data_IF_893552544422
#
_entry.id   IF_893552544422
#
_cell.length_a   1.000
_cell.length_b   1.000
_cell.length_c   1.000
_cell.angle_alpha   90.00
_cell.angle_beta   90.00
_cell.angle_gamma   90.00
#
_symmetry.space_group_name_H-M   'P 1'
#
loop_
_entity.id
_entity.type
_entity.pdbx_description
1 polymer ?
#
# COMPACT_ATOMS: atom_id res chain seq x y z
N UNK A 1 33.45 -48.34 -4.53
CA UNK A 1 33.01 -48.15 -3.14
C UNK A 1 33.34 -46.18 -3.14
N UNK A 2 32.06 -45.93 -3.55
CA UNK A 2 31.59 -44.38 -3.49
C UNK A 2 30.42 -44.35 -3.33
N UNK A 3 29.34 -44.66 -1.97
CA UNK A 3 28.30 -44.80 -2.32
C UNK A 3 27.38 -43.35 -2.15
N UNK A 4 26.73 -43.64 -2.47
CA UNK A 4 25.62 -42.19 -2.61
C UNK A 4 25.26 -41.39 -1.47
N UNK A 5 25.67 -40.34 -1.23
CA UNK A 5 25.59 -39.16 -0.45
C UNK A 5 24.79 -38.20 -0.90
N UNK A 6 23.64 -38.23 -1.71
CA UNK A 6 22.65 -37.22 -2.48
C UNK A 6 21.35 -37.46 -1.96
N UNK A 7 20.91 -38.19 -1.13
CA UNK A 7 19.39 -38.87 -0.89
C UNK A 7 18.67 -38.07 0.49
N UNK A 8 19.53 -37.00 0.84
CA UNK A 8 18.88 -36.42 2.28
C UNK A 8 18.48 -34.49 2.11
N UNK A 9 18.79 -34.62 0.78
CA UNK A 9 18.40 -33.52 0.27
C UNK A 9 17.24 -32.87 -0.72
N UNK A 10 16.18 -34.35 -0.45
CA UNK A 10 15.21 -33.70 -0.94
C UNK A 10 14.14 -33.27 0.43
N UNK A 11 14.54 -31.81 0.51
CA UNK A 11 13.01 -31.01 0.89
C UNK A 11 11.88 -31.33 0.47
N UNK A 12 11.02 -31.82 0.91
CA UNK A 12 9.84 -32.28 0.35
C UNK A 12 9.37 -30.74 -0.85
N UNK A 13 8.94 -30.82 -1.78
CA UNK A 13 8.90 -29.54 -3.11
C UNK A 13 7.80 -28.23 -2.61
N UNK A 14 7.06 -28.40 -1.52
CA UNK A 14 6.46 -27.18 -0.99
C UNK A 14 7.23 -27.28 0.94
N UNK A 15 8.15 -27.63 1.18
CA UNK A 15 8.33 -26.77 2.47
C UNK A 15 9.43 -25.48 2.19
N UNK A 16 8.88 -24.75 3.10
CA UNK A 16 9.35 -23.00 3.43
C UNK A 16 9.66 -23.45 4.75
N UNK A 17 10.67 -21.72 4.62
CA UNK A 17 11.43 -21.60 6.06
C UNK A 17 10.67 -21.35 6.77
N UNK A 18 11.03 -21.45 8.20
CA UNK A 18 9.87 -20.66 9.26
C UNK A 18 9.87 -19.20 8.80
N UNK A 19 8.26 -18.46 9.16
CA UNK A 19 8.08 -17.61 9.03
C UNK A 19 7.60 -16.48 10.29
N UNK A 20 7.60 -15.43 10.24
CA UNK A 20 6.79 -14.53 11.90
C UNK A 20 5.28 -15.19 11.59
N UNK A 21 4.71 -15.79 12.49
CA UNK A 21 3.53 -16.16 13.18
C UNK A 21 2.64 -15.08 13.84
N UNK A 22 3.46 -13.75 14.18
CA UNK A 22 3.03 -12.83 15.31
C UNK A 22 2.55 -11.79 14.27
N UNK A 23 1.22 -10.75 14.49
CA UNK A 23 1.16 -9.98 14.01
C UNK A 23 1.95 -8.79 14.74
N UNK A 24 2.29 -7.90 14.40
CA UNK A 24 3.34 -6.92 15.13
C UNK A 24 2.81 -5.51 14.46
N UNK A 25 2.23 -5.33 15.12
CA UNK A 25 0.60 -3.77 14.98
C UNK A 25 2.24 -2.60 15.48
N UNK A 26 2.17 -1.46 14.90
CA UNK A 26 2.63 -0.43 15.36
C UNK A 26 1.80 0.18 14.68
N UNK A 27 2.29 1.74 15.06
CA UNK A 27 1.62 3.24 14.05
C UNK A 27 1.70 3.18 12.86
N UNK A 28 2.85 2.77 12.50
CA UNK A 28 3.44 2.58 11.47
C UNK A 28 3.26 1.39 10.30
N UNK A 29 2.66 0.68 11.13
CA UNK A 29 3.17 -0.93 10.33
C UNK A 29 1.85 -0.88 9.42
N UNK A 30 2.52 -2.06 8.59
CA UNK A 30 1.66 -2.64 7.31
C UNK A 30 1.63 -4.01 8.24
N UNK A 31 0.77 -4.71 7.64
CA UNK A 31 0.68 -5.96 7.99
C UNK A 31 -0.07 -7.07 6.71
N UNK A 32 0.78 -7.83 5.94
CA UNK A 32 0.04 -8.45 4.87
C UNK A 32 -0.30 -9.85 5.87
N UNK A 33 -1.34 -10.73 5.55
CA UNK A 33 -1.68 -11.95 5.52
C UNK A 33 -0.70 -12.77 4.65
N UNK A 34 -0.28 -14.06 5.53
CA UNK A 34 0.55 -14.81 4.36
C UNK A 34 -0.49 -16.42 4.81
N UNK A 35 0.67 -17.54 4.30
CA UNK A 35 0.49 -18.50 4.77
C UNK A 35 1.99 -19.59 3.52
N UNK A 36 2.95 -20.63 4.81
CA UNK A 36 3.64 -20.95 4.64
C UNK A 36 3.09 -22.78 5.11
N UNK A 37 4.59 -23.30 4.83
CA UNK A 37 4.25 -24.72 4.75
C UNK A 37 5.51 -25.00 5.83
N UNK A 38 5.90 -25.90 6.59
CA UNK A 38 6.24 -26.15 7.73
C UNK A 38 6.24 -27.34 8.12
N UNK A 39 7.31 -29.00 7.50
CA UNK A 39 6.80 -29.88 8.07
C UNK A 39 5.94 -30.46 7.86
N UNK A 40 5.15 -30.32 6.76
CA UNK A 40 3.43 -30.91 6.20
C UNK A 40 2.88 -30.39 6.51
N UNK A 41 2.87 -29.37 7.59
CA UNK A 41 1.72 -28.56 7.97
C UNK A 41 1.28 -27.32 7.66
N UNK A 42 0.64 -26.80 7.04
CA UNK A 42 0.16 -25.20 6.71
C UNK A 42 -0.67 -24.60 7.72
N UNK A 43 0.63 -23.19 7.81
CA UNK A 43 0.25 -22.11 9.06
C UNK A 43 0.14 -20.63 8.36
N UNK A 44 -0.13 -19.81 9.76
CA UNK A 44 -0.77 -18.68 8.90
C UNK A 44 0.47 -17.83 9.67
N UNK A 45 1.00 -16.85 8.68
CA UNK A 45 1.98 -15.99 8.94
C UNK A 45 1.53 -14.46 8.72
N UNK A 46 2.54 -13.45 9.43
CA UNK A 46 2.22 -12.07 8.57
C UNK A 46 3.73 -11.95 8.48
N UNK A 47 3.51 -11.00 7.34
CA UNK A 47 4.71 -10.24 6.63
C UNK A 47 4.61 -9.08 7.47
N UNK A 48 4.83 -8.94 8.13
CA UNK A 48 5.19 -6.77 9.27
C UNK A 48 6.00 -5.99 8.35
N UNK A 49 5.54 -4.89 8.11
CA UNK A 49 6.62 -4.15 7.53
C UNK A 49 6.61 -3.05 8.59
N UNK A 50 7.04 -3.02 10.21
CA UNK A 50 7.11 -2.43 10.95
C UNK A 50 7.31 -0.90 10.57
N UNK A 51 8.38 -0.26 9.80
CA UNK A 51 9.35 1.19 9.96
C UNK A 51 8.85 1.14 7.62
N UNK A 52 7.88 1.53 7.49
CA UNK A 52 7.56 1.82 5.84
C UNK A 52 8.59 2.91 5.39
N UNK A 53 9.05 4.02 6.09
CA UNK A 53 9.38 4.81 5.89
C UNK A 53 10.66 5.15 5.29
N UNK A 54 11.61 3.65 5.42
CA UNK A 54 12.93 3.01 5.56
C UNK A 54 12.72 3.03 3.24
N UNK A 55 11.52 2.85 3.10
CA UNK A 55 11.07 2.22 1.98
C UNK A 55 10.82 1.15 1.72
N UNK A 56 10.06 1.14 0.67
CA UNK A 56 9.63 -0.08 -0.30
C UNK A 56 9.95 -0.11 -1.67
N UNK A 57 10.65 -1.15 -1.95
CA UNK A 57 10.40 -1.41 -2.87
C UNK A 57 9.81 -2.68 -3.48
N UNK A 58 9.02 -2.57 -4.43
CA UNK A 58 7.82 -3.84 -5.18
C UNK A 58 8.17 -4.22 -6.65
N UNK A 59 9.09 -5.46 -6.90
CA UNK A 59 9.50 -5.39 -8.00
C UNK A 59 8.81 -6.58 -9.23
N UNK A 60 8.83 -6.69 -9.95
CA UNK A 60 8.26 -7.82 -10.62
C UNK A 60 7.61 -7.44 -12.26
N UNK A 61 7.76 -8.61 -13.15
CA UNK A 61 6.62 -8.86 -14.26
C UNK A 61 5.17 -8.21 -14.89
N UNK A 62 5.16 -7.56 -15.23
CA UNK A 62 3.61 -6.87 -15.72
C UNK A 62 2.82 -7.89 -15.37
N UNK A 63 1.71 -7.91 -15.08
CA UNK A 63 0.50 -9.38 -14.45
C UNK A 63 1.26 -10.07 -13.62
N UNK A 64 1.83 -9.63 -13.02
CA UNK A 64 2.59 -10.62 -11.50
C UNK A 64 1.45 -10.44 -10.07
N UNK A 65 0.34 -9.53 -10.26
CA UNK A 65 -0.37 -9.49 -8.89
C UNK A 65 0.25 -8.26 -7.96
N UNK A 66 1.48 -7.40 -8.35
CA UNK A 66 2.08 -6.82 -7.30
C UNK A 66 1.32 -5.95 -6.58
N UNK A 67 0.20 -5.20 -7.33
CA UNK A 67 -0.71 -4.46 -7.21
C UNK A 67 -2.11 -4.67 -6.36
N UNK A 68 -2.27 -5.61 -6.61
CA UNK A 68 -3.27 -6.44 -5.61
C UNK A 68 -2.87 -6.72 -4.59
N UNK A 69 -1.69 -7.74 -4.58
CA UNK A 69 -1.03 -8.35 -3.65
C UNK A 69 -0.33 -7.53 -2.32
N UNK A 70 0.44 -6.00 -2.59
CA UNK A 70 1.39 -5.53 -2.28
C UNK A 70 0.00 -4.10 -1.82
N UNK A 71 0.24 -3.33 -2.95
CA UNK A 71 0.26 -1.98 -2.93
C UNK A 71 -1.13 -1.49 -2.91
N UNK A 72 -2.32 -2.07 -2.38
CA UNK A 72 -3.86 -2.31 -2.11
C UNK A 72 -3.58 -1.93 -0.95
N UNK A 73 -2.66 -2.99 -0.12
CA UNK A 73 -2.76 -3.27 1.61
C UNK A 73 -2.57 -1.92 2.28
N UNK A 74 -1.00 -1.55 1.52
CA UNK A 74 -0.20 -0.17 1.48
C UNK A 74 -1.39 0.80 1.78
N UNK A 75 -2.08 0.93 0.67
CA UNK A 75 -3.38 2.53 0.54
C UNK A 75 -3.92 2.00 1.69
N UNK A 76 -4.86 1.21 2.01
CA UNK A 76 -6.10 1.08 2.79
C UNK A 76 -5.24 0.92 4.09
N UNK A 77 -4.48 0.47 4.67
CA UNK A 77 -3.83 0.35 5.95
C UNK A 77 -3.76 2.06 6.14
N UNK A 78 -2.56 2.52 5.59
CA UNK A 78 -2.17 3.87 5.40
C UNK A 78 -3.45 4.77 5.69
N UNK A 79 -4.41 4.57 4.88
CA UNK A 79 -5.61 5.49 4.78
C UNK A 79 -6.52 5.71 6.29
N UNK A 80 -6.60 4.09 7.10
CA UNK A 80 -6.95 3.68 7.82
C UNK A 80 -6.29 4.69 9.31
N UNK A 81 -5.03 4.83 8.94
CA UNK A 81 -4.16 5.05 9.74
C UNK A 81 -3.75 6.38 9.76
N UNK A 82 -4.97 7.30 9.13
CA UNK A 82 -4.84 8.99 8.33
C UNK A 82 -3.28 9.35 8.13
N UNK A 83 -2.86 8.58 7.12
CA UNK A 83 -1.80 8.89 6.58
C UNK A 83 -1.73 10.18 5.04
N UNK A 84 -1.10 10.95 5.64
CA UNK A 84 -0.90 12.02 4.13
C UNK A 84 -0.38 11.20 3.22
N UNK A 85 -1.04 10.69 1.84
CA UNK A 85 -0.41 10.03 0.77
C UNK A 85 -0.46 10.91 -0.63
N UNK A 86 0.58 10.54 -1.45
CA UNK A 86 0.35 10.63 -2.77
C UNK A 86 0.52 9.65 -3.47
N UNK A 87 -0.10 9.40 -4.08
CA UNK A 87 -0.80 8.29 -5.37
C UNK A 87 -0.29 8.97 -6.48
N UNK A 88 0.65 8.38 -6.84
CA UNK A 88 1.57 8.42 -8.29
C UNK A 88 0.40 7.07 -9.26
N UNK A 89 -0.15 7.41 -10.55
CA UNK A 89 -0.88 6.21 -11.01
C UNK A 89 -0.66 6.46 -12.39
N UNK A 90 0.56 5.94 -13.06
CA UNK A 90 0.66 5.73 -14.59
C UNK A 90 -0.43 4.98 -15.33
N UNK A 91 -1.04 3.87 -15.71
CA UNK A 91 -2.33 3.07 -15.53
C UNK A 91 -3.38 3.35 -14.72
N UNK A 92 -4.02 4.80 -15.28
CA UNK A 92 -5.39 4.85 -14.34
C UNK A 92 -6.59 3.96 -15.06
N UNK A 93 -6.68 3.68 -14.12
CA UNK A 93 -7.83 3.70 -12.78
C UNK A 93 -7.47 3.03 -11.18
N UNK A 94 -6.37 1.82 -11.58
CA UNK A 94 -6.53 1.14 -10.91
C UNK A 94 -5.93 1.48 -8.90
N UNK A 95 -5.10 2.34 -9.53
CA UNK A 95 -4.77 2.34 -7.96
C UNK A 95 -5.58 3.70 -7.28
N UNK A 96 -5.58 4.51 -8.17
CA UNK A 96 -6.64 5.70 -7.84
C UNK A 96 -7.89 5.56 -7.42
N UNK A 97 -8.25 4.60 -7.87
CA UNK A 97 -10.21 3.60 -7.49
C UNK A 97 -9.72 3.18 -5.84
N UNK A 98 -8.68 2.45 -5.79
CA UNK A 98 -8.33 1.82 -4.67
C UNK A 98 -8.41 2.90 -3.50
N UNK A 99 -8.07 3.46 -3.50
CA UNK A 99 -7.18 4.72 -2.68
C UNK A 99 -8.32 5.89 -2.86
N UNK A 100 -9.22 6.10 -3.69
CA UNK A 100 -10.56 6.80 -3.43
C UNK A 100 -11.69 6.17 -2.58
N UNK A 101 -11.79 4.90 -3.08
CA UNK A 101 -12.64 3.94 -2.60
C UNK A 101 -12.52 3.63 -0.83
N UNK A 102 -11.42 3.51 -0.67
CA UNK A 102 -10.95 3.55 0.70
C UNK A 102 -11.30 4.34 1.95
N UNK A 103 -10.71 6.02 0.75
CA UNK A 103 -10.84 7.04 1.31
C UNK A 103 -12.78 7.43 1.77
N UNK A 104 -13.61 7.20 0.87
CA UNK A 104 -14.96 7.28 0.90
C UNK A 104 -15.41 7.02 2.31
N UNK A 105 -15.44 6.10 2.98
CA UNK A 105 -15.85 6.06 4.09
C UNK A 105 -15.19 6.34 4.96
N UNK A 106 -14.22 6.78 5.60
CA UNK A 106 -13.65 7.36 6.54
C UNK A 106 -13.65 9.05 6.37
N UNK A 107 -14.33 9.43 5.26
CA UNK A 107 -14.63 11.03 4.99
C UNK A 107 -16.04 11.18 5.39
N UNK A 108 -16.95 10.05 5.26
CA UNK A 108 -18.13 9.89 5.90
C UNK A 108 -18.55 9.79 7.23
N UNK A 109 -17.57 9.42 7.74
CA UNK A 109 -17.83 8.94 9.18
C UNK A 109 -16.87 9.70 9.69
N UNK A 110 -16.86 11.31 9.81
CA UNK A 110 -16.15 12.10 10.60
C UNK A 110 -16.07 11.97 12.15
N UNK A 111 -17.30 11.20 12.89
CA UNK A 111 -17.42 10.53 13.66
C UNK A 111 -16.38 9.80 14.88
N UNK A 112 -15.69 9.06 13.96
CA UNK A 112 -14.57 8.61 14.62
C UNK A 112 -12.89 8.68 13.98
N UNK A 113 -13.04 9.45 13.12
CA UNK A 113 -11.68 10.10 12.56
C UNK A 113 -12.27 11.74 12.59
N UNK A 114 -11.22 12.55 14.16
CA UNK A 114 -12.03 13.91 14.18
C UNK A 114 -10.80 14.51 13.17
N UNK A 115 -10.56 14.46 11.81
CA UNK A 115 -9.53 15.04 11.34
C UNK A 115 -9.97 15.25 9.85
N UNK A 116 -10.41 16.77 9.96
CA UNK A 116 -10.37 17.19 8.45
C UNK A 116 -9.64 16.58 7.27
N UNK A 117 -10.40 16.15 6.51
CA UNK A 117 -9.37 14.97 5.86
C UNK A 117 -9.90 15.44 4.03
N UNK A 118 -8.93 16.06 3.35
CA UNK A 118 -9.58 15.93 1.21
C UNK A 118 -8.44 15.64 0.99
N UNK A 119 -9.25 14.92 -0.34
CA UNK A 119 -8.89 14.21 -1.60
C UNK A 119 -8.23 15.44 -2.73
N UNK A 120 -7.48 15.59 -3.72
CA UNK A 120 -6.91 16.40 -4.38
C UNK A 120 -6.91 15.11 -5.62
N UNK A 121 -7.51 15.17 -6.75
CA UNK A 121 -7.36 15.08 -8.07
C UNK A 121 -6.53 15.72 -8.37
N UNK A 122 -5.04 15.26 -9.83
CA UNK A 122 -4.46 16.12 -10.58
C UNK A 122 -4.73 15.00 -12.25
N UNK A 123 -5.22 15.31 -12.63
CA UNK A 123 -5.07 14.95 -14.25
C UNK A 123 -4.42 15.84 -15.06
N UNK A 124 -4.05 15.07 -16.36
CA UNK A 124 -2.93 15.72 -17.30
C UNK A 124 -4.22 16.45 -18.36
N UNK A 125 -5.31 15.84 -17.95
CA UNK A 125 -6.51 15.95 -19.25
C UNK A 125 -7.12 16.89 -18.15
N UNK A 126 -7.77 18.10 -19.09
CA UNK A 126 -8.81 19.07 -18.54
C UNK A 126 -10.15 18.56 -18.06
N UNK A 127 -10.24 17.58 -16.92
CA UNK A 127 -11.03 17.40 -16.09
C UNK A 127 -11.66 18.45 -15.42
N UNK A 128 -12.61 18.43 -15.06
CA UNK A 128 -13.11 19.93 -14.16
C UNK A 128 -13.33 19.58 -12.68
N UNK A 129 -12.83 18.29 -12.50
CA UNK A 129 -12.64 18.08 -10.85
C UNK A 129 -11.17 18.13 -10.51
N UNK A 130 -10.06 18.47 -11.40
CA UNK A 130 -9.11 18.11 -10.99
C UNK A 130 -8.70 19.50 -10.69
N UNK A 131 -7.32 19.83 -9.72
CA UNK A 131 -6.47 20.40 -9.72
C UNK A 131 -5.57 20.73 -10.35
N UNK A 132 -5.24 22.01 -10.72
CA UNK A 132 -3.78 22.18 -11.60
C UNK A 132 -2.90 22.79 -10.66
N UNK A 133 -1.99 21.64 -11.01
CA UNK A 133 -0.74 22.38 -9.90
C UNK A 133 0.89 22.81 -11.04
N UNK A 134 1.41 24.21 -10.77
CA UNK A 134 2.41 25.01 -11.87
C UNK A 134 3.53 24.60 -10.74
N UNK A 135 4.56 23.63 -10.80
CA UNK A 135 6.15 23.29 -10.23
C UNK A 135 6.76 24.79 -9.78
N UNK A 136 6.69 25.55 -11.08
CA UNK A 136 7.53 26.92 -11.24
C UNK A 136 7.14 27.48 -10.24
N UNK A 137 5.75 27.51 -9.92
CA UNK A 137 5.21 28.41 -8.83
C UNK A 137 4.55 28.06 -7.53
N UNK A 138 5.34 27.93 -6.80
CA UNK A 138 5.69 27.03 -5.42
C UNK A 138 4.20 27.70 -4.24
N UNK A 139 3.46 28.59 -5.04
CA UNK A 139 2.67 29.15 -4.86
C UNK A 139 1.16 28.09 -4.58
N UNK A 140 0.74 27.49 -5.44
CA UNK A 140 0.27 26.90 -6.51
C UNK A 140 -0.13 25.38 -5.72
N UNK A 141 0.84 24.97 -5.37
CA UNK A 141 1.11 23.85 -4.27
C UNK A 141 1.22 23.98 -2.67
N UNK A 142 0.67 25.70 -2.48
CA UNK A 142 0.46 25.78 -1.18
C UNK A 142 -1.39 25.63 -1.50
N UNK A 143 -1.54 24.30 -1.26
CA UNK A 143 -2.95 24.11 -1.14
C UNK A 143 -3.66 25.27 -0.43
N UNK A 144 -4.81 26.23 -0.83
CA UNK A 144 -6.15 26.65 -0.42
C UNK A 144 -6.73 25.94 1.17
N UNK A 145 -6.00 25.56 1.95
CA UNK A 145 -6.09 25.33 3.38
C UNK A 145 -6.27 26.59 4.06
N UNK A 146 -8.01 26.22 3.87
CA UNK A 146 -8.64 27.84 4.72
C UNK A 146 -8.76 26.80 6.35
N UNK A 147 -8.16 25.83 6.51
CA UNK A 147 -8.33 24.84 7.39
C UNK A 147 -7.05 24.10 7.52
N UNK A 148 -5.75 23.61 8.65
CA UNK A 148 -5.11 22.83 8.42
C UNK A 148 -5.50 21.36 8.55
N UNK A 149 -5.97 20.84 7.36
CA UNK A 149 -6.02 19.08 7.13
C UNK A 149 -4.72 18.61 7.37
N UNK A 150 -5.04 17.81 8.70
CA UNK A 150 -4.13 16.74 9.29
C UNK A 150 -3.80 15.27 7.92
N UNK A 151 -5.14 15.54 7.31
CA UNK A 151 -4.47 14.45 6.08
C UNK A 151 -5.41 14.64 4.64
N UNK A 152 -4.07 14.28 4.34
CA UNK A 152 -4.20 15.03 2.37
C UNK A 152 -4.28 13.54 1.36
N UNK A 153 -5.01 13.34 0.39
CA UNK A 153 -4.60 11.86 -0.27
C UNK A 153 -4.55 13.02 -1.87
N UNK A 154 -3.80 13.05 -2.88
CA UNK A 154 -3.25 13.58 -3.69
C UNK A 154 -3.20 12.37 -4.89
N UNK A 155 -4.12 12.05 -5.91
CA UNK A 155 -4.20 11.10 -6.86
C UNK A 155 -3.83 11.72 -8.22
N UNK A 156 -2.74 11.07 -9.21
CA UNK A 156 -2.33 11.84 -10.26
C UNK A 156 -2.42 10.71 -11.34
N UNK A 157 -2.97 10.76 -12.25
CA UNK A 157 -3.66 10.26 -13.50
C UNK A 157 -3.77 10.35 -15.01
N UNK A 158 -2.72 9.94 -15.79
CA UNK A 158 -2.71 9.92 -17.38
C UNK A 158 -4.42 9.59 -17.53
N UNK A 159 -5.52 10.62 -17.39
CA UNK A 159 -6.97 10.40 -18.53
C UNK A 159 -6.35 10.03 -19.74
#
# INVERSE_FOLDING_TARGET
MFDNECDEYFVPKNETFPQEERLLESEFSINLLAEYTLRGKRRRSWINFINPFRGLLVLGSPGSGKSYFVIRHIITQHIRKCFAMLVYDFKFDDLSLIAYNSFCPIRLHTKYFPVFTRSISMTWSEAPSATRSNPLRCRILQMRLSQPARFCLALTGNG
#
